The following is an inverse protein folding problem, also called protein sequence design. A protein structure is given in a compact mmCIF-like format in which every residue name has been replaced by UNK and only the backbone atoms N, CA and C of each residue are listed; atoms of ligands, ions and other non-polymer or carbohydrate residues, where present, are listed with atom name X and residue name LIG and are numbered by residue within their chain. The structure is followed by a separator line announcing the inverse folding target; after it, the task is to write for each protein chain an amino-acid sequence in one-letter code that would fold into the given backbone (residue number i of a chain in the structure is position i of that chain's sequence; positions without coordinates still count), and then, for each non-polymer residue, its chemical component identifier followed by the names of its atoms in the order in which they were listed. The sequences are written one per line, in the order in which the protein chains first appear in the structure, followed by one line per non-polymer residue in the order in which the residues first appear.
data_IF_675306391326
#
_entry.id   IF_675306391326
#
_cell.length_a   1.000
_cell.length_b   1.000
_cell.length_c   1.000
_cell.angle_alpha   90.00
_cell.angle_beta   90.00
_cell.angle_gamma   90.00
#
_symmetry.space_group_name_H-M   'P 1'
#
loop_
_entity.id
_entity.type
_entity.pdbx_description
1 polymer ?
#
# COMPACT_ATOMS: atom_id res chain seq x y z
N UNK A 1 16.52 -79.26 11.11
CA UNK A 1 17.41 -78.96 10.22
C UNK A 1 18.87 -78.18 10.29
N UNK A 2 19.50 -78.06 11.38
CA UNK A 2 20.82 -77.55 10.84
C UNK A 2 21.01 -76.68 10.32
N UNK A 3 22.03 -75.18 10.07
CA UNK A 3 22.90 -75.22 11.32
C UNK A 3 23.27 -73.64 10.84
N UNK A 4 23.97 -72.89 11.71
CA UNK A 4 24.95 -71.39 12.09
C UNK A 4 24.71 -70.20 11.32
N UNK A 5 24.82 -69.11 11.38
CA UNK A 5 25.69 -68.68 12.44
C UNK A 5 27.04 -68.38 12.66
N UNK A 6 27.40 -67.05 12.22
CA UNK A 6 28.34 -66.40 12.15
C UNK A 6 28.76 -64.70 12.07
N UNK A 7 28.38 -63.92 12.61
CA UNK A 7 29.14 -62.77 14.16
C UNK A 7 30.00 -61.96 13.38
N UNK A 8 29.93 -60.94 13.84
CA UNK A 8 31.63 -59.51 14.10
C UNK A 8 30.54 -58.23 13.99
N UNK A 9 30.43 -57.40 14.52
CA UNK A 9 30.78 -56.95 16.13
C UNK A 9 31.68 -55.90 15.67
N UNK A 10 31.84 -54.65 16.20
CA UNK A 10 32.45 -53.58 17.36
C UNK A 10 32.90 -52.64 16.03
N UNK A 11 32.33 -51.85 16.26
CA UNK A 11 31.99 -50.13 17.25
C UNK A 11 33.31 -49.25 17.61
N UNK A 12 32.86 -47.85 17.56
CA UNK A 12 33.88 -46.66 18.38
C UNK A 12 34.42 -46.00 17.35
N UNK A 13 34.98 -44.74 17.50
CA UNK A 13 34.64 -43.76 18.50
C UNK A 13 35.30 -42.65 17.57
N UNK A 14 34.63 -41.39 17.55
CA UNK A 14 35.48 -39.82 17.38
C UNK A 14 36.94 -39.30 16.60
N UNK A 15 36.46 -38.61 16.25
CA UNK A 15 37.46 -36.98 17.05
C UNK A 15 37.03 -35.82 16.49
N UNK A 16 36.65 -34.91 16.95
CA UNK A 16 36.36 -33.69 16.49
C UNK A 16 37.76 -32.87 17.26
N UNK A 17 38.44 -31.57 16.07
CA UNK A 17 39.25 -30.15 16.54
C UNK A 17 40.04 -30.10 15.88
N UNK A 18 39.60 -28.49 15.01
CA UNK A 18 39.76 -27.47 15.54
C UNK A 18 40.62 -26.85 14.83
N UNK A 19 40.86 -25.12 14.39
CA UNK A 19 41.89 -24.32 14.63
C UNK A 19 42.96 -23.66 13.54
N UNK A 20 42.36 -22.30 13.14
CA UNK A 20 43.70 -21.51 13.11
C UNK A 20 44.38 -21.60 11.99
N UNK A 21 45.04 -20.40 11.60
CA UNK A 21 44.95 -19.16 11.40
C UNK A 21 45.82 -18.00 10.40
N UNK A 22 45.16 -17.18 9.97
CA UNK A 22 46.61 -15.79 9.46
C UNK A 22 46.53 -16.26 8.25
N UNK A 23 46.48 -14.78 7.33
CA UNK A 23 46.82 -13.34 7.60
C UNK A 23 46.45 -12.13 6.74
N UNK A 24 46.91 -11.28 7.54
CA UNK A 24 46.54 -9.68 6.73
C UNK A 24 47.40 -9.06 5.06
N UNK A 25 46.63 -8.41 4.49
CA UNK A 25 47.69 -8.04 3.76
C UNK A 25 47.04 -6.29 3.02
N UNK A 26 47.24 -5.29 3.27
CA UNK A 26 46.77 -3.94 3.53
C UNK A 26 47.11 -3.67 1.68
N UNK A 27 46.36 -2.38 1.77
CA UNK A 27 46.02 -1.70 0.31
C UNK A 27 44.99 -0.89 0.23
N UNK A 28 45.47 0.38 0.54
CA UNK A 28 44.38 1.57 0.41
C UNK A 28 44.70 2.02 -0.61
N UNK A 29 44.04 2.32 -1.69
CA UNK A 29 43.29 3.11 -2.46
C UNK A 29 42.00 3.75 -2.47
N UNK A 30 42.27 4.98 -2.07
CA UNK A 30 41.17 5.99 -2.79
C UNK A 30 40.38 5.63 -3.67
N UNK A 31 38.69 5.61 -3.59
CA UNK A 31 37.94 5.63 -4.64
C UNK A 31 37.28 6.80 -4.19
N UNK A 32 36.72 7.67 -4.76
CA UNK A 32 36.17 8.74 -4.65
C UNK A 32 35.04 8.56 -5.54
N UNK A 33 34.20 7.99 -4.61
CA UNK A 33 32.32 7.89 -4.78
C UNK A 33 32.21 9.63 -5.85
N UNK A 34 32.28 9.54 -6.73
CA UNK A 34 31.23 10.86 -7.76
C UNK A 34 30.07 10.46 -7.58
N UNK A 35 29.18 11.10 -6.86
CA UNK A 35 27.63 11.32 -7.26
C UNK A 35 27.44 11.44 -8.63
N UNK A 36 27.17 10.89 -9.78
CA UNK A 36 26.99 11.60 -10.77
C UNK A 36 25.23 12.37 -10.44
N UNK A 37 25.05 13.22 -10.57
CA UNK A 37 24.00 14.24 -11.00
C UNK A 37 23.70 12.97 -12.63
N UNK A 38 22.56 12.64 -11.85
CA UNK A 38 21.56 12.14 -13.18
C UNK A 38 20.35 12.99 -12.98
N UNK A 39 19.64 14.00 -14.01
CA UNK A 39 18.75 14.73 -13.85
C UNK A 39 17.66 13.69 -13.80
N UNK A 40 16.96 14.33 -12.86
CA UNK A 40 15.37 13.61 -12.75
C UNK A 40 14.80 14.20 -13.67
N UNK A 41 14.67 13.04 -14.92
CA UNK A 41 13.91 13.10 -16.28
C UNK A 41 12.84 13.78 -15.80
N UNK A 42 11.65 14.36 -15.85
CA UNK A 42 10.24 14.38 -15.96
C UNK A 42 9.78 13.43 -17.10
N UNK A 43 9.72 11.99 -17.02
CA UNK A 43 9.25 10.94 -17.41
C UNK A 43 7.68 11.56 -17.35
N UNK A 44 6.88 12.04 -18.73
CA UNK A 44 5.37 12.35 -18.54
C UNK A 44 4.87 10.93 -18.08
N UNK A 45 4.46 11.60 -17.12
CA UNK A 45 3.13 10.58 -16.51
C UNK A 45 2.46 9.75 -17.59
N UNK A 46 3.21 8.45 -18.21
CA UNK A 46 1.96 7.43 -18.74
C UNK A 46 1.64 6.11 -18.01
N UNK A 47 1.09 6.54 -16.31
CA UNK A 47 0.32 5.87 -16.06
C UNK A 47 -1.03 4.94 -16.40
N UNK A 48 -0.92 4.54 -17.61
CA UNK A 48 -1.62 3.29 -18.42
C UNK A 48 -1.05 1.91 -17.35
N UNK A 49 -0.84 1.90 -16.49
CA UNK A 49 -0.88 0.32 -15.92
C UNK A 49 -2.00 -0.43 -16.25
N UNK A 50 -2.68 -0.62 -17.18
CA UNK A 50 -3.58 -0.62 -18.34
C UNK A 50 -3.37 -1.19 -19.94
N UNK A 51 -1.92 -1.28 -20.34
CA UNK A 51 -1.56 -1.60 -21.34
C UNK A 51 -2.01 -2.26 -22.26
N UNK A 52 -2.64 -3.63 -21.41
CA UNK A 52 -3.01 -4.56 -22.17
C UNK A 52 -4.49 -4.84 -22.99
N UNK A 53 -5.03 -3.19 -22.56
CA UNK A 53 -6.39 -3.16 -23.20
C UNK A 53 -6.86 -2.09 -23.88
N UNK A 54 -7.54 -1.99 -24.90
CA UNK A 54 -7.28 -0.66 -25.82
C UNK A 54 -9.10 -0.34 -25.25
N UNK A 55 -8.40 0.47 -24.52
CA UNK A 55 -10.17 1.62 -24.08
C UNK A 55 -10.95 2.00 -25.16
N UNK A 56 -10.02 2.56 -25.83
CA UNK A 56 -10.76 3.22 -27.19
C UNK A 56 -12.10 2.55 -27.69
N UNK A 57 -11.84 0.92 -27.41
CA UNK A 57 -12.63 -0.09 -27.94
C UNK A 57 -13.82 -0.58 -26.81
N UNK A 58 -13.66 -0.13 -25.56
CA UNK A 58 -14.17 -0.46 -24.50
C UNK A 58 -15.80 0.52 -24.93
N UNK A 59 -16.67 0.50 -24.93
CA UNK A 59 -17.79 0.74 -24.65
C UNK A 59 -18.28 1.73 -23.62
N UNK A 60 -18.63 3.25 -23.47
CA UNK A 60 -19.28 3.91 -22.90
C UNK A 60 -20.76 3.88 -22.90
N UNK A 61 -20.99 3.37 -21.29
CA UNK A 61 -22.30 3.06 -21.57
C UNK A 61 -22.83 4.18 -20.41
N UNK A 62 -24.29 4.66 -21.19
CA UNK A 62 -24.79 5.86 -20.02
C UNK A 62 -26.04 5.31 -19.73
N UNK A 63 -26.76 5.74 -18.63
CA UNK A 63 -27.69 5.80 -17.55
C UNK A 63 -27.98 4.03 -17.05
N UNK A 64 -26.73 3.08 -16.80
CA UNK A 64 -26.70 1.70 -16.22
C UNK A 64 -26.74 2.37 -14.56
N UNK A 65 -27.46 3.28 -13.80
CA UNK A 65 -26.95 3.32 -12.47
C UNK A 65 -26.13 4.50 -11.61
N UNK A 66 -26.23 3.71 -10.90
CA UNK A 66 -24.68 4.58 -9.82
C UNK A 66 -24.15 2.62 -9.49
N UNK A 67 -22.42 3.22 -9.16
CA UNK A 67 -21.93 1.95 -8.51
C UNK A 67 -22.47 1.93 -7.56
N UNK A 68 -22.66 0.17 -7.05
CA UNK A 68 -22.04 -0.87 -7.84
C UNK A 68 -22.67 -0.95 -9.51
N UNK A 69 -23.79 -0.70 -9.82
CA UNK A 69 -24.54 -0.74 -11.05
C UNK A 69 -25.03 -2.02 -11.37
N UNK A 70 -24.81 -3.11 -9.85
CA UNK A 70 -26.08 -4.17 -10.22
C UNK A 70 -26.37 -4.56 -8.49
N UNK A 71 -27.19 -4.99 -8.64
CA UNK A 71 -28.33 -5.44 -7.19
C UNK A 71 -28.84 -6.92 -7.70
N UNK A 72 -29.35 -7.28 -6.22
CA UNK A 72 -29.30 -8.71 -5.93
C UNK A 72 -30.31 -9.03 -6.79
N UNK A 73 -30.48 -10.33 -8.04
CA UNK A 73 -31.70 -10.87 -8.89
C UNK A 73 -32.61 -11.39 -7.79
N UNK A 74 -34.12 -10.96 -7.85
CA UNK A 74 -35.27 -11.81 -6.84
C UNK A 74 -34.49 -12.91 -6.57
N UNK A 75 -35.19 -12.90 -5.25
CA UNK A 75 -34.40 -14.64 -4.58
C UNK A 75 -33.55 -14.60 -4.32
N UNK A 76 -32.58 -13.92 -4.71
CA UNK A 76 -31.03 -14.19 -4.01
C UNK A 76 -30.75 -12.55 -2.74
N UNK A 77 -29.23 -12.75 -2.08
CA UNK A 77 -29.26 -12.15 -0.97
C UNK A 77 -28.27 -11.84 -1.69
N UNK A 78 -27.57 -10.40 -0.97
CA UNK A 78 -25.77 -10.18 -0.69
C UNK A 78 -25.61 -10.33 0.59
N UNK A 79 -24.15 -11.20 0.80
CA UNK A 79 -23.94 -11.60 1.95
C UNK A 79 -23.14 -10.45 2.71
N UNK A 80 -23.59 -10.51 4.22
CA UNK A 80 -23.27 -9.45 4.83
C UNK A 80 -23.08 -8.23 3.83
N UNK A 81 -24.44 -7.90 3.95
CA UNK A 81 -25.11 -6.68 2.66
C UNK A 81 -24.38 -4.97 3.40
N UNK A 82 -23.74 -4.44 2.98
CA UNK A 82 -23.55 -2.86 3.28
C UNK A 82 -23.71 -2.24 1.71
N UNK A 83 -24.75 -1.43 1.57
CA UNK A 83 -24.42 -0.35 0.59
C UNK A 83 -24.64 -1.01 -0.59
N UNK A 84 -25.27 -2.25 -0.85
CA UNK A 84 -25.42 -3.14 -2.01
C UNK A 84 -24.01 -4.09 -2.11
N UNK A 85 -23.18 -3.99 -1.33
CA UNK A 85 -21.50 -4.79 -1.91
C UNK A 85 -21.09 -5.67 0.14
N UNK A 86 -20.74 -6.77 -0.27
CA UNK A 86 -20.33 -7.42 0.47
C UNK A 86 -18.99 -6.97 1.09
N UNK A 87 -18.48 -6.92 0.49
CA UNK A 87 -16.76 -5.76 0.87
C UNK A 87 -16.50 -4.52 -0.26
N UNK A 88 -15.96 -3.53 0.47
CA UNK A 88 -15.98 -2.54 -0.08
C UNK A 88 -14.67 -1.84 0.30
N UNK A 89 -13.86 -1.59 -0.99
CA UNK A 89 -12.38 -0.93 -0.84
C UNK A 89 -12.04 0.42 -1.81
N UNK A 90 -11.69 1.41 -1.10
CA UNK A 90 -11.03 2.50 -1.66
C UNK A 90 -10.07 2.44 -3.05
N UNK A 91 -9.01 1.68 -2.30
CA UNK A 91 -7.84 1.32 -3.57
C UNK A 91 -7.41 0.25 -3.25
N UNK A 92 -7.92 -1.15 -4.17
CA UNK A 92 -7.24 -2.29 -3.93
C UNK A 92 -6.50 -2.69 -5.13
N UNK A 93 -5.90 -3.70 -5.36
CA UNK A 93 -5.34 -4.33 -6.52
C UNK A 93 -6.08 -5.74 -6.79
N UNK A 94 -6.69 -5.68 -8.01
CA UNK A 94 -6.78 -6.74 -8.41
C UNK A 94 -6.38 -7.71 -9.46
N UNK A 95 -6.25 -9.05 -10.14
CA UNK A 95 -6.24 -9.80 -11.06
C UNK A 95 -6.50 -10.19 -11.91
N UNK A 96 -6.50 -9.74 -12.59
CA UNK A 96 -7.80 -10.19 -13.91
C UNK A 96 -7.32 -11.39 -14.72
N UNK A 97 -7.67 -12.61 -15.24
CA UNK A 97 -7.49 -13.70 -15.93
C UNK A 97 -7.84 -13.60 -17.20
N UNK A 98 -6.95 -13.33 -18.87
CA UNK A 98 -7.48 -12.35 -19.86
C UNK A 98 -7.79 -13.64 -20.74
N UNK A 99 -7.41 -15.07 -20.61
CA UNK A 99 -7.33 -16.52 -21.16
C UNK A 99 -5.84 -15.87 -21.70
N UNK A 100 -5.46 -16.91 -22.07
CA UNK A 100 -3.88 -17.69 -22.76
C UNK A 100 -2.85 -17.45 -21.92
N UNK A 101 -2.99 -17.94 -20.39
CA UNK A 101 -1.83 -17.82 -18.94
C UNK A 101 -2.05 -16.31 -19.00
N UNK A 102 -2.80 -15.27 -19.46
CA UNK A 102 -2.26 -14.00 -19.23
C UNK A 102 -3.29 -13.00 -18.15
N UNK A 103 -2.61 -12.59 -17.37
CA UNK A 103 -3.08 -12.39 -16.07
C UNK A 103 -2.51 -10.74 -16.18
N UNK A 104 -3.51 -9.94 -15.98
CA UNK A 104 -3.16 -7.90 -15.54
C UNK A 104 -3.62 -7.46 -14.50
N UNK A 105 -2.87 -6.91 -14.26
CA UNK A 105 -3.08 -6.15 -12.89
C UNK A 105 -4.09 -4.97 -12.80
N UNK A 106 -4.90 -4.79 -12.04
CA UNK A 106 -5.71 -3.31 -12.35
C UNK A 106 -5.77 -2.81 -10.77
N UNK A 107 -5.65 -1.80 -10.67
CA UNK A 107 -5.97 -0.78 -9.21
C UNK A 107 -6.87 0.32 -9.20
N UNK A 108 -7.55 0.55 -7.91
CA UNK A 108 -8.22 1.43 -8.15
C UNK A 108 -9.68 1.02 -6.84
N UNK A 109 -10.60 1.70 -6.90
CA UNK A 109 -12.01 1.52 -5.79
C UNK A 109 -12.00 -0.27 -6.59
N UNK A 110 -12.66 -1.00 -5.59
CA UNK A 110 -13.14 -2.16 -6.02
C UNK A 110 -14.18 -2.31 -4.72
N UNK A 111 -15.08 -3.49 -5.24
CA UNK A 111 -16.81 -3.20 -4.68
C UNK A 111 -16.73 -4.89 -4.89
N UNK A 112 -17.16 -5.94 -3.89
CA UNK A 112 -17.08 -7.29 -4.05
C UNK A 112 -18.57 -7.39 -3.69
N UNK A 113 -19.13 -8.47 -4.74
CA UNK A 113 -20.29 -8.98 -3.80
C UNK A 113 -20.00 -10.64 -4.00
N UNK A 114 -21.13 -11.25 -2.95
CA UNK A 114 -20.89 -12.50 -2.70
C UNK A 114 -22.53 -12.91 -2.77
N UNK A 115 -22.89 -13.50 -3.40
CA UNK A 115 -24.47 -13.90 -3.07
C UNK A 115 -24.23 -15.40 -2.73
N UNK A 116 -24.67 -15.63 -1.40
CA UNK A 116 -24.82 -16.78 -0.37
C UNK A 116 -25.58 -16.87 0.13
N UNK A 117 -26.63 -17.78 0.95
CA UNK A 117 -26.56 -19.73 0.80
C UNK A 117 -27.57 -19.77 1.54
N UNK A 118 -27.89 -20.99 1.76
CA UNK A 118 -29.43 -21.67 1.91
C UNK A 118 -30.43 -20.90 1.86
N UNK A 119 -31.77 -21.85 1.66
CA UNK A 119 -31.69 -22.91 0.90
C UNK A 119 -32.49 -21.94 -0.20
N UNK A 120 -31.88 -22.82 -1.69
CA UNK A 120 -32.66 -21.53 -2.76
C UNK A 120 -31.63 -21.18 -3.85
N UNK A 121 -30.10 -21.39 -3.37
CA UNK A 121 -29.57 -21.13 -4.10
C UNK A 121 -29.54 -21.49 -5.27
N UNK A 122 -29.46 -21.04 -7.04
CA UNK A 122 -29.37 -21.62 -8.28
C UNK A 122 -28.42 -20.95 -9.06
N UNK A 123 -27.22 -21.77 -9.44
CA UNK A 123 -25.99 -20.95 -9.99
C UNK A 123 -26.69 -20.40 -11.52
N UNK A 124 -27.63 -21.55 -12.59
CA UNK A 124 -27.79 -21.03 -13.27
C UNK A 124 -28.83 -20.11 -13.77
N UNK A 125 -29.44 -20.11 -12.84
CA UNK A 125 -30.36 -18.68 -12.47
C UNK A 125 -29.22 -17.15 -12.21
N UNK A 126 -28.82 -17.22 -11.19
CA UNK A 126 -27.34 -16.40 -11.10
C UNK A 126 -26.98 -16.41 -12.31
N UNK A 127 -26.28 -16.78 -12.82
CA UNK A 127 -25.76 -16.61 -14.39
C UNK A 127 -26.55 -15.78 -15.30
N UNK A 128 -28.00 -16.65 -15.21
CA UNK A 128 -28.80 -15.97 -16.56
C UNK A 128 -28.88 -14.32 -16.01
N UNK A 129 -29.59 -14.23 -14.79
CA UNK A 129 -29.77 -13.14 -14.41
C UNK A 129 -28.40 -12.33 -14.78
N UNK A 130 -27.14 -12.23 -13.87
CA UNK A 130 -26.06 -11.33 -13.95
C UNK A 130 -25.37 -11.72 -15.74
N UNK A 131 -24.93 -12.46 -15.81
CA UNK A 131 -24.03 -11.98 -17.22
C UNK A 131 -25.52 -11.90 -18.58
N UNK A 132 -26.82 -11.92 -18.57
CA UNK A 132 -27.69 -11.60 -19.28
C UNK A 132 -27.92 -9.71 -19.06
N UNK A 133 -27.74 -9.77 -17.72
CA UNK A 133 -28.03 -8.16 -17.40
C UNK A 133 -26.37 -7.42 -18.07
N UNK A 134 -25.39 -7.61 -17.89
CA UNK A 134 -24.12 -7.54 -18.28
C UNK A 134 -24.31 -6.99 -19.75
N UNK A 135 -24.76 -8.31 -20.38
CA UNK A 135 -24.80 -8.32 -22.02
C UNK A 135 -25.69 -7.26 -22.16
N UNK A 136 -27.19 -7.00 -21.51
CA UNK A 136 -27.64 -6.31 -22.01
C UNK A 136 -27.92 -4.48 -21.58
N UNK A 137 -26.77 -4.39 -21.20
CA UNK A 137 -25.99 -3.32 -20.76
C UNK A 137 -24.73 -2.80 -21.73
N UNK A 138 -24.59 -3.79 -22.31
CA UNK A 138 -23.63 -3.66 -23.73
C UNK A 138 -22.28 -3.55 -23.13
N UNK A 139 -22.08 -4.57 -22.11
CA UNK A 139 -20.59 -4.86 -21.62
C UNK A 139 -19.65 -5.35 -22.47
N UNK A 140 -18.46 -5.12 -22.71
CA UNK A 140 -17.76 -5.88 -23.66
C UNK A 140 -17.34 -6.75 -22.54
N UNK A 141 -17.52 -8.11 -23.21
CA UNK A 141 -16.63 -9.10 -22.42
C UNK A 141 -14.67 -9.33 -23.11
N UNK A 142 -14.05 -9.57 -21.89
CA UNK A 142 -12.25 -9.52 -22.26
C UNK A 142 -12.13 -11.06 -22.53
N UNK A 143 -12.72 -11.63 -21.83
CA UNK A 143 -12.67 -12.90 -21.08
C UNK A 143 -14.03 -13.58 -20.60
N UNK A 144 -13.87 -15.06 -21.65
CA UNK A 144 -14.91 -16.22 -20.96
C UNK A 144 -14.73 -17.26 -20.84
N UNK A 145 -14.14 -18.02 -19.95
CA UNK A 145 -13.70 -19.78 -20.09
C UNK A 145 -13.31 -19.78 -18.54
N UNK A 146 -12.65 -21.28 -18.80
CA UNK A 146 -12.08 -22.03 -17.50
C UNK A 146 -10.39 -21.16 -17.14
N UNK A 147 -10.71 -21.04 -16.09
CA UNK A 147 -8.97 -20.49 -15.79
C UNK A 147 -7.99 -21.58 -16.13
N UNK A 148 -6.70 -21.03 -15.97
CA UNK A 148 -5.60 -21.82 -16.66
C UNK A 148 -5.26 -22.55 -15.72
N UNK A 149 -4.56 -24.06 -16.57
CA UNK A 149 -3.97 -24.99 -15.67
C UNK A 149 -3.01 -25.29 -15.35
N UNK A 150 -1.58 -23.87 -16.15
CA UNK A 150 -0.57 -23.75 -15.74
C UNK A 150 -0.59 -23.58 -14.30
N UNK A 151 0.66 -24.37 -13.33
CA UNK A 151 0.92 -24.30 -12.45
C UNK A 151 1.25 -23.16 -11.71
N UNK A 152 2.02 -22.20 -12.45
CA UNK A 152 2.60 -20.56 -12.28
C UNK A 152 1.75 -19.68 -12.27
N UNK A 153 0.65 -19.88 -13.05
CA UNK A 153 -0.45 -19.44 -13.23
C UNK A 153 -1.17 -19.14 -11.76
N UNK A 154 -1.57 -20.57 -11.68
CA UNK A 154 -2.30 -21.36 -10.02
C UNK A 154 -2.00 -20.99 -9.08
N UNK A 155 -0.29 -20.74 -9.11
CA UNK A 155 0.07 -19.98 -7.52
C UNK A 155 -0.10 -19.15 -7.15
N UNK A 156 0.31 -18.26 -8.33
CA UNK A 156 -0.29 -16.49 -8.42
C UNK A 156 -2.14 -16.15 -8.12
N UNK A 157 -2.23 -17.02 -8.55
CA UNK A 157 -4.13 -16.71 -8.06
C UNK A 157 -4.52 -17.24 -6.66
N UNK A 158 -3.59 -18.72 -6.08
CA UNK A 158 -4.27 -18.82 -4.64
C UNK A 158 -3.52 -17.83 -4.03
N UNK A 159 -2.20 -17.55 -4.14
CA UNK A 159 -1.41 -16.41 -2.91
C UNK A 159 -2.30 -15.52 -2.67
N UNK A 160 -2.56 -14.44 -3.86
CA UNK A 160 -3.36 -13.46 -3.85
C UNK A 160 -5.12 -13.64 -2.77
N UNK A 161 -5.47 -15.10 -2.85
CA UNK A 161 -6.46 -14.52 -2.11
C UNK A 161 -6.29 -14.76 -0.56
N UNK A 162 -5.44 -15.23 -0.32
CA UNK A 162 -4.76 -15.90 1.39
C UNK A 162 -4.02 -14.68 1.71
N UNK A 163 -3.54 -13.59 1.15
CA UNK A 163 -2.02 -12.55 1.78
C UNK A 163 -2.65 -11.16 1.78
N UNK A 164 -4.00 -11.12 1.64
CA UNK A 164 -4.23 -9.56 1.96
C UNK A 164 -3.95 -8.67 0.90
N UNK A 165 -2.78 -8.82 0.02
CA UNK A 165 -1.83 -7.96 -0.63
C UNK A 165 -2.56 -8.12 -2.30
N UNK A 166 -3.06 -8.99 -2.73
CA UNK A 166 -3.91 -8.28 -3.66
C UNK A 166 -5.46 -9.38 -4.13
N UNK A 167 -6.40 -8.82 -4.49
CA UNK A 167 -7.26 -9.43 -4.56
C UNK A 167 -7.27 -10.44 -6.16
N UNK A 168 -8.06 -11.77 -6.26
CA UNK A 168 -7.99 -12.39 -8.19
C UNK A 168 -9.83 -13.08 -7.51
N UNK A 169 -9.89 -13.27 -8.78
CA UNK A 169 -11.29 -14.28 -9.13
C UNK A 169 -10.67 -15.91 -9.32
N UNK A 170 -11.34 -16.47 -8.29
CA UNK A 170 -11.32 -17.96 -8.25
C UNK A 170 -10.30 -18.91 -7.99
N UNK A 171 -10.28 -19.71 -7.02
CA UNK A 171 -9.28 -19.98 -5.89
C UNK A 171 -9.99 -21.72 -5.74
N UNK A 172 -10.41 -22.91 -5.89
CA UNK A 172 -10.99 -23.56 -5.73
C UNK A 172 -11.56 -24.57 -7.12
N UNK A 173 -12.22 -24.36 -7.63
CA UNK A 173 -13.25 -25.42 -8.48
C UNK A 173 -12.48 -24.72 -9.95
N UNK A 174 -12.97 -25.44 -11.00
CA UNK A 174 -12.70 -25.73 -12.10
C UNK A 174 -13.65 -25.15 -12.86
N UNK A 175 -14.63 -23.82 -12.60
CA UNK A 175 -15.67 -23.15 -12.95
C UNK A 175 -15.23 -21.68 -13.58
N UNK A 176 -15.78 -21.63 -15.09
CA UNK A 176 -15.45 -20.16 -16.07
C UNK A 176 -15.45 -18.76 -15.20
N UNK A 177 -14.54 -18.25 -15.42
CA UNK A 177 -14.85 -17.01 -15.06
C UNK A 177 -14.97 -15.93 -16.09
N UNK A 178 -15.84 -15.07 -15.88
CA UNK A 178 -16.37 -14.02 -17.18
C UNK A 178 -15.56 -12.88 -16.83
N UNK A 179 -14.92 -12.04 -17.79
CA UNK A 179 -14.38 -10.75 -17.32
C UNK A 179 -14.99 -9.77 -18.42
N UNK A 180 -15.34 -8.32 -17.73
CA UNK A 180 -15.88 -7.63 -18.55
C UNK A 180 -15.24 -6.71 -18.21
N UNK A 181 -15.74 -5.76 -19.49
CA UNK A 181 -15.30 -4.41 -19.25
C UNK A 181 -15.85 -3.00 -19.91
N UNK A 182 -16.30 -1.59 -19.33
CA UNK A 182 -17.01 -1.17 -19.74
C UNK A 182 -16.56 0.41 -19.39
N UNK A 183 -16.91 1.97 -19.94
CA UNK A 183 -16.91 3.05 -18.89
C UNK A 183 -17.60 3.34 -19.04
N UNK A 184 -17.64 4.32 -17.83
CA UNK A 184 -19.17 4.76 -17.57
C UNK A 184 -18.86 6.20 -16.98
N UNK A 185 -19.22 7.70 -16.98
CA UNK A 185 -18.81 8.80 -16.68
C UNK A 185 -17.21 9.41 -16.38
N UNK A 186 -16.81 9.10 -17.37
CA UNK A 186 -14.95 9.19 -17.89
C UNK A 186 -14.60 8.33 -16.90
N UNK A 187 -14.91 6.81 -16.49
CA UNK A 187 -14.18 6.13 -15.95
C UNK A 187 -14.29 5.18 -16.23
N UNK A 188 -13.18 3.97 -15.98
CA UNK A 188 -13.16 2.48 -16.51
C UNK A 188 -13.20 1.56 -15.78
N UNK A 189 -14.42 0.39 -16.10
CA UNK A 189 -14.64 -0.54 -14.90
C UNK A 189 -14.07 -1.76 -15.89
N UNK A 190 -14.00 -2.63 -14.87
CA UNK A 190 -13.46 -4.04 -15.21
C UNK A 190 -14.48 -4.85 -13.94
N UNK A 191 -15.11 -5.93 -14.82
CA UNK A 191 -16.26 -6.90 -13.79
C UNK A 191 -15.85 -7.95 -13.80
N UNK A 192 -15.54 -8.95 -12.78
CA UNK A 192 -15.09 -10.67 -13.22
C UNK A 192 -16.47 -11.04 -12.41
N UNK A 193 -17.09 -11.99 -12.60
CA UNK A 193 -18.20 -12.69 -12.69
C UNK A 193 -17.33 -14.05 -12.48
N UNK A 194 -17.68 -15.17 -11.15
CA UNK A 194 -17.89 -16.47 -11.14
C UNK A 194 -18.75 -16.55 -10.64
N UNK A 195 -19.58 -18.02 -10.48
CA UNK A 195 -20.17 -18.63 -9.52
C UNK A 195 -20.08 -20.40 -9.83
N UNK A 196 -20.37 -20.59 -8.46
CA UNK A 196 -20.28 -22.35 -8.58
C UNK A 196 -21.30 -22.28 -7.71
N UNK A 197 -21.89 -24.11 -7.49
CA UNK A 197 -22.79 -24.57 -6.66
C UNK A 197 -23.36 -23.77 -5.09
N UNK A 198 -22.39 -23.29 -4.86
CA UNK A 198 -22.60 -22.52 -3.49
C UNK A 198 -23.23 -21.26 -3.71
N UNK A 199 -22.17 -20.05 -4.39
CA UNK A 199 -21.98 -18.69 -4.43
C UNK A 199 -22.15 -18.50 -5.66
N UNK A 200 -22.78 -17.18 -5.94
CA UNK A 200 -22.07 -16.64 -7.49
C UNK A 200 -21.62 -14.79 -6.89
N UNK A 201 -19.75 -14.66 -7.39
CA UNK A 201 -19.42 -13.53 -6.71
C UNK A 201 -18.94 -13.01 -7.95
N UNK A 202 -18.88 -11.72 -7.72
CA UNK A 202 -18.95 -10.74 -8.50
C UNK A 202 -17.84 -9.22 -8.26
N UNK A 203 -16.44 -8.90 -9.08
CA UNK A 203 -15.75 -8.13 -8.30
C UNK A 203 -16.20 -7.21 -9.27
N UNK A 204 -16.53 -6.12 -8.90
CA UNK A 204 -16.14 -4.69 -9.48
C UNK A 204 -15.27 -3.41 -9.71
N UNK A 205 -14.27 -3.34 -10.25
CA UNK A 205 -13.06 -2.42 -10.52
C UNK A 205 -13.85 -1.19 -11.14
N UNK A 206 -13.19 -0.24 -10.32
CA UNK A 206 -13.25 1.26 -11.14
C UNK A 206 -11.93 0.99 -11.31
N UNK A 207 -11.13 1.78 -12.29
CA UNK A 207 -10.11 2.05 -12.57
C UNK A 207 -9.16 3.33 -11.66
N UNK A 208 -8.19 3.46 -10.80
CA UNK A 208 -7.95 4.65 -10.47
C UNK A 208 -6.53 4.64 -10.77
N UNK A 209 -5.72 6.00 -11.46
CA UNK A 209 -4.61 5.79 -11.58
C UNK A 209 -3.96 6.13 -9.67
N UNK A 210 -3.18 5.31 -9.38
CA UNK A 210 -2.30 5.75 -8.30
C UNK A 210 -1.50 7.11 -8.25
N UNK A 211 -2.26 8.00 -7.38
CA UNK A 211 -2.22 9.26 -7.43
C UNK A 211 -0.62 9.35 -6.16
N UNK A 212 0.61 9.35 -6.25
CA UNK A 212 1.87 9.29 -5.22
C UNK A 212 1.93 10.59 -4.34
N UNK A 213 0.64 10.45 -3.21
CA UNK A 213 0.55 11.85 -2.73
C UNK A 213 1.93 12.19 -1.74
N UNK A 214 2.26 11.05 -1.73
CA UNK A 214 4.04 11.25 -1.15
C UNK A 214 5.04 12.37 -1.76
N UNK A 215 4.46 13.74 -0.90
CA UNK A 215 5.67 14.60 -1.64
C UNK A 215 6.97 15.13 -0.64
N UNK A 216 8.50 14.35 -1.09
CA UNK A 216 9.41 15.10 -0.73
C UNK A 216 8.70 16.41 -0.30
N UNK A 217 9.11 16.69 1.25
CA UNK A 217 9.94 18.17 1.59
C UNK A 217 10.74 18.54 0.65
N UNK A 218 10.20 20.11 0.40
CA UNK A 218 11.02 20.54 0.03
C UNK A 218 11.12 22.16 0.60
N UNK A 219 12.60 22.38 0.74
CA UNK A 219 12.98 23.93 1.57
C UNK A 219 11.26 25.19 0.90
N UNK A 220 11.42 24.99 -0.28
CA UNK A 220 10.46 25.88 -0.84
C UNK A 220 8.96 25.91 -0.19
N UNK A 221 9.12 24.61 -0.52
CA UNK A 221 6.90 24.17 -0.02
C UNK A 221 7.16 24.04 1.56
N UNK A 222 8.30 23.86 2.29
CA UNK A 222 8.55 24.06 3.92
C UNK A 222 7.58 25.82 3.97
N UNK A 223 8.96 26.63 3.36
CA UNK A 223 8.64 27.82 3.35
C UNK A 223 7.58 28.20 3.09
N UNK A 224 6.34 28.02 1.80
CA UNK A 224 5.22 28.65 1.31
C UNK A 224 4.72 28.39 2.50
N UNK A 225 4.19 27.22 3.16
CA UNK A 225 3.39 26.64 3.78
C UNK A 225 3.52 27.92 5.48
N UNK A 226 5.01 27.82 5.54
CA UNK A 226 5.04 28.59 6.67
C UNK A 226 4.59 30.22 6.41
N UNK A 227 4.61 30.83 5.63
CA UNK A 227 4.22 31.95 4.91
C UNK A 227 2.70 32.26 5.21
N UNK A 228 2.53 31.05 4.63
CA UNK A 228 0.77 31.40 4.29
C UNK A 228 -0.21 31.05 5.94
N UNK A 229 0.57 30.27 6.40
CA UNK A 229 -0.15 29.93 7.25
C UNK A 229 0.46 30.29 9.01
N UNK A 230 1.34 30.95 8.96
CA UNK A 230 2.80 30.67 10.36
C UNK A 230 3.02 29.05 10.56
N UNK A 231 3.08 28.65 9.64
CA UNK A 231 3.69 26.54 10.75
C UNK A 231 3.50 25.74 9.43
N UNK A 232 4.41 24.84 9.36
CA UNK A 232 3.92 23.54 8.76
C UNK A 232 4.20 22.64 8.93
N UNK A 233 3.57 21.48 8.50
CA UNK A 233 3.20 19.99 9.44
C UNK A 233 3.77 19.46 8.60
N UNK A 234 4.77 18.63 9.47
CA UNK A 234 6.11 17.50 8.93
C UNK A 234 5.92 16.19 9.71
N UNK A 235 6.09 15.02 8.51
CA UNK A 235 5.82 13.74 9.16
C UNK A 235 7.54 13.56 9.25
N UNK A 236 8.17 13.78 10.27
CA UNK A 236 9.85 13.56 10.53
C UNK A 236 9.84 11.68 10.87
N UNK A 237 10.79 10.96 10.33
CA UNK A 237 10.95 9.48 10.87
C UNK A 237 12.06 9.71 11.87
N UNK A 238 11.69 8.55 12.88
CA UNK A 238 12.65 8.10 14.44
C UNK A 238 12.08 6.83 14.52
N UNK A 239 13.16 6.38 15.26
CA UNK A 239 13.13 5.15 15.57
C UNK A 239 11.98 4.74 16.10
N UNK A 240 11.21 3.55 16.62
CA UNK A 240 10.32 3.12 17.35
C UNK A 240 10.54 3.64 18.51
N UNK A 241 9.54 4.16 19.66
CA UNK A 241 9.53 4.47 21.01
C UNK A 241 10.99 5.19 20.98
N UNK A 242 11.26 5.81 20.28
CA UNK A 242 13.12 6.75 20.10
C UNK A 242 12.62 8.12 19.78
N UNK A 243 13.61 8.85 19.89
CA UNK A 243 13.75 10.22 19.21
C UNK A 243 15.28 9.99 18.18
N UNK A 244 15.64 8.92 18.28
CA UNK A 244 16.80 9.17 16.61
C UNK A 244 16.17 9.31 15.18
N UNK A 245 16.59 10.37 14.85
CA UNK A 245 16.19 9.97 13.58
C UNK A 245 16.97 8.91 12.38
N UNK A 246 16.23 8.94 11.87
CA UNK A 246 16.15 7.76 10.49
C UNK A 246 16.62 8.43 9.35
N UNK A 247 17.59 7.54 8.20
CA UNK A 247 17.50 8.56 6.77
C UNK A 247 16.69 9.27 6.70
N UNK A 248 15.56 8.61 6.79
CA UNK A 248 14.08 9.29 5.88
C UNK A 248 14.07 10.85 6.94
N UNK A 249 14.10 10.63 8.01
CA UNK A 249 14.38 11.96 8.51
C UNK A 249 14.88 12.66 8.52
N UNK A 250 16.34 12.34 8.61
CA UNK A 250 17.07 13.04 8.37
C UNK A 250 16.83 14.26 6.98
N UNK A 251 16.35 13.42 5.92
CA UNK A 251 16.20 14.45 4.37
C UNK A 251 15.67 15.15 5.16
N UNK A 252 14.57 15.11 5.27
CA UNK A 252 13.34 15.90 6.22
C UNK A 252 14.38 17.05 6.50
N UNK A 253 14.94 16.77 7.65
CA UNK A 253 15.58 17.95 8.48
C UNK A 253 17.10 18.46 7.38
N UNK A 254 17.50 18.29 6.22
CA UNK A 254 18.13 18.55 5.56
C UNK A 254 17.46 20.15 4.98
N UNK A 255 16.49 19.38 4.33
CA UNK A 255 14.89 20.76 3.63
C UNK A 255 14.74 21.84 4.53
N UNK A 256 15.01 21.29 5.67
CA UNK A 256 14.79 22.81 7.09
C UNK A 256 15.97 23.17 7.62
N UNK A 257 16.93 23.10 6.73
CA UNK A 257 18.09 23.31 7.23
C UNK A 257 18.36 24.73 6.03
N UNK A 258 18.15 23.69 4.70
CA UNK A 258 18.12 24.58 3.73
C UNK A 258 16.92 25.47 3.63
N UNK A 259 15.74 25.75 4.37
CA UNK A 259 15.18 26.71 4.34
C UNK A 259 15.53 27.97 4.82
N UNK A 260 16.59 27.28 6.08
CA UNK A 260 16.63 28.60 7.50
C UNK A 260 17.97 28.82 6.68
N UNK A 261 18.69 28.64 5.93
CA UNK A 261 19.70 28.98 5.17
C UNK A 261 19.54 29.99 3.89
N UNK A 262 18.63 29.74 3.45
CA UNK A 262 17.95 30.68 2.31
C UNK A 262 17.07 31.90 3.15
N UNK A 263 16.62 31.65 4.52
CA UNK A 263 15.76 32.96 5.36
C UNK A 263 16.36 32.89 6.79
N UNK A 264 18.41 33.89 5.81
CA UNK A 264 18.77 34.12 7.51
C UNK A 264 17.66 34.67 8.76
N UNK A 265 16.50 35.56 8.61
CA UNK A 265 15.89 36.13 9.33
C UNK A 265 14.78 35.43 9.89
N UNK A 266 14.50 33.76 9.55
CA UNK A 266 13.67 33.52 10.14
C UNK A 266 13.75 32.39 11.08
N UNK A 267 12.81 32.48 12.43
CA UNK A 267 13.13 31.92 13.62
C UNK A 267 11.67 30.72 13.57
N UNK A 268 12.23 29.86 13.95
CA UNK A 268 11.34 28.52 14.29
C UNK A 268 10.88 28.05 15.39
N UNK A 269 10.02 27.61 15.89
CA UNK A 269 9.53 26.67 16.89
C UNK A 269 9.22 25.22 16.76
N UNK A 270 10.53 24.07 16.84
CA UNK A 270 9.87 22.57 16.71
C UNK A 270 9.08 21.89 17.39
N UNK A 271 8.43 21.47 17.15
CA UNK A 271 6.91 21.77 18.17
C UNK A 271 6.10 19.88 17.56
N UNK A 272 6.51 19.03 19.22
CA UNK A 272 6.58 17.61 19.02
C UNK A 272 5.08 17.18 19.15
N UNK A 273 4.23 16.10 18.70
CA UNK A 273 3.32 15.73 18.97
C UNK A 273 3.34 14.39 19.03
N UNK A 274 2.37 13.36 19.58
CA UNK A 274 2.14 12.46 19.49
C UNK A 274 0.33 12.07 18.96
N UNK A 275 0.02 10.57 18.93
CA UNK A 275 -1.18 10.10 19.48
C UNK A 275 -1.70 9.90 20.70
N UNK A 276 -2.68 9.70 21.20
CA UNK A 276 -3.11 9.68 22.42
C UNK A 276 -3.02 7.76 22.90
N UNK A 277 -2.10 6.81 22.29
CA UNK A 277 -1.53 6.00 23.10
C UNK A 277 -0.45 5.65 23.63
N UNK A 278 -0.75 5.36 25.49
CA UNK A 278 0.56 5.32 26.57
C UNK A 278 0.26 6.69 27.24
N UNK A 279 1.27 6.71 27.69
CA UNK A 279 1.22 7.65 29.45
C UNK A 279 1.11 9.03 28.78
N UNK A 280 -0.24 9.81 29.02
CA UNK A 280 0.34 11.06 28.91
C UNK A 280 1.76 11.91 29.12
N UNK A 281 2.37 11.73 30.22
CA UNK A 281 3.17 12.13 30.72
C UNK A 281 4.78 11.86 29.62
N UNK A 282 4.72 10.39 29.55
CA UNK A 282 5.99 10.14 28.59
C UNK A 282 5.54 10.79 27.60
N UNK A 283 4.15 11.03 26.80
CA UNK A 283 4.11 11.33 25.14
C UNK A 283 4.51 12.75 25.21
N UNK A 284 4.70 13.74 26.35
CA UNK A 284 5.06 14.59 26.27
C UNK A 284 6.52 14.90 26.51
N UNK A 285 7.25 13.52 26.82
CA UNK A 285 8.14 13.56 26.58
C UNK A 285 9.27 13.07 25.70
N UNK A 286 8.34 12.35 24.97
CA UNK A 286 8.96 11.78 23.62
C UNK A 286 8.76 12.31 22.28
N UNK A 287 7.29 13.37 22.71
CA UNK A 287 7.21 14.06 21.68
C UNK A 287 8.44 15.55 21.25
N UNK A 288 8.75 15.87 23.16
CA UNK A 288 10.01 17.13 23.34
C UNK A 288 11.03 16.81 23.07
N UNK A 289 11.38 14.99 23.14
CA UNK A 289 12.65 14.88 22.77
C UNK A 289 13.06 14.75 21.04
N UNK A 290 11.88 14.09 20.52
CA UNK A 290 11.93 14.05 19.18
C UNK A 290 12.26 15.22 18.38
N UNK A 291 11.47 16.56 19.09
CA UNK A 291 11.79 17.98 18.68
C UNK A 291 13.19 18.41 19.17
N UNK A 292 13.95 18.03 20.20
CA UNK A 292 15.36 18.17 20.29
C UNK A 292 15.87 17.58 19.15
N UNK A 293 15.95 16.53 19.20
CA UNK A 293 17.09 15.66 18.11
C UNK A 293 16.67 16.43 16.76
N UNK A 294 15.91 16.97 16.37
CA UNK A 294 15.18 17.71 14.66
C UNK A 294 16.06 19.00 15.09
N UNK A 295 16.38 19.36 16.44
CA UNK A 295 17.09 20.80 17.00
C UNK A 295 18.40 21.14 17.03
N UNK A 296 18.53 19.46 17.49
CA UNK A 296 20.31 19.16 17.72
C UNK A 296 20.64 19.61 15.82
N UNK A 297 20.05 18.14 15.52
CA UNK A 297 20.37 18.01 13.90
C UNK A 297 20.63 19.20 13.07
N UNK A 298 19.88 20.47 13.12
CA UNK A 298 19.97 21.52 12.45
C UNK A 298 20.51 22.61 12.76
N UNK A 299 21.48 22.32 14.44
CA UNK A 299 22.79 22.61 14.90
C UNK A 299 23.53 22.64 14.31
N UNK A 300 24.18 20.87 14.13
CA UNK A 300 25.17 20.24 14.33
C UNK A 300 25.24 20.02 12.62
N UNK A 301 24.33 19.70 11.81
CA UNK A 301 24.70 19.47 10.69
C UNK A 301 24.47 20.33 9.56
N UNK A 302 22.92 21.15 9.93
CA UNK A 302 22.56 22.44 9.12
C UNK A 302 23.23 23.76 9.11
N UNK A 303 24.09 23.70 10.90
CA UNK A 303 24.97 24.95 11.10
C UNK A 303 23.63 25.94 11.56
N UNK A 304 22.87 26.28 11.41
CA UNK A 304 22.41 27.02 12.10
C UNK A 304 22.06 27.44 13.77
N UNK A 305 22.26 28.94 13.60
CA UNK A 305 22.42 29.38 15.08
C UNK A 305 21.18 28.77 16.10
N UNK A 306 21.39 28.54 17.27
CA UNK A 306 20.47 27.83 18.21
C UNK A 306 19.95 29.37 18.14
N UNK A 307 20.35 30.46 18.79
CA UNK A 307 19.18 31.53 18.55
C UNK A 307 17.95 32.04 17.94
N UNK A 308 17.96 30.81 16.75
CA UNK A 308 16.69 30.66 15.90
C UNK A 308 15.95 29.50 16.05
N UNK A 309 16.23 28.85 16.96
CA UNK A 309 15.57 27.56 16.98
C UNK A 309 14.91 27.73 18.83
N UNK A 310 13.66 26.78 18.81
CA UNK A 310 13.13 26.52 19.92
C UNK A 310 12.34 24.95 19.66
N UNK A 311 12.46 24.74 20.83
CA UNK A 311 11.78 22.66 20.71
C UNK A 311 11.00 22.58 22.36
N UNK A 312 9.66 22.28 21.73
CA UNK A 312 8.46 21.89 22.73
C UNK A 312 8.22 20.55 22.14
N UNK A 313 7.70 20.24 23.10
CA UNK A 313 6.63 18.80 23.26
C UNK A 313 6.02 18.82 23.92
N UNK A 314 4.73 18.94 23.19
CA UNK A 314 2.76 18.83 23.12
C UNK A 314 2.18 17.69 23.29
N UNK A 315 3.06 16.56 23.66
CA UNK A 315 2.19 14.75 23.57
C UNK A 315 1.17 14.52 22.82
N UNK A 316 0.00 14.48 23.26
CA UNK A 316 -1.38 14.37 22.70
C UNK A 316 -2.31 15.41 22.85
N UNK A 317 -1.77 16.66 23.62
CA UNK A 317 -2.78 17.68 23.85
C UNK A 317 -3.49 18.26 22.63
N UNK A 318 -2.99 18.46 21.82
CA UNK A 318 -3.15 19.11 20.81
C UNK A 318 -3.31 18.38 19.09
N UNK A 319 -4.41 17.41 19.31
CA UNK A 319 -4.69 16.47 18.02
C UNK A 319 -5.30 17.44 16.59
N UNK A 320 -4.52 17.21 15.32
CA UNK A 320 -5.28 17.52 14.13
C UNK A 320 -6.31 17.08 13.58
N UNK A 321 -6.38 15.52 14.06
CA UNK A 321 -7.25 14.18 13.87
C UNK A 321 -8.38 14.05 15.19
N UNK A 322 -9.30 13.28 14.93
CA UNK A 322 -9.68 11.90 16.72
C UNK A 322 -8.46 11.42 15.98
N UNK A 323 -8.50 10.60 17.43
CA UNK A 323 -8.25 9.11 17.97
C UNK A 323 -8.28 8.34 18.06
N UNK A 324 -9.57 8.23 16.68
CA UNK A 324 -10.32 6.60 16.57
C UNK A 324 -10.38 6.29 15.55
N UNK A 325 -9.19 5.92 14.60
CA UNK A 325 -8.41 5.57 13.78
C UNK A 325 -7.00 5.21 13.89
N UNK A 326 -6.22 4.30 13.64
CA UNK A 326 -4.83 4.14 13.17
C UNK A 326 -4.22 5.60 12.06
N UNK A 327 -4.88 5.70 11.06
CA UNK A 327 -4.63 6.40 9.82
C UNK A 327 -5.05 8.06 10.59
N UNK A 328 -6.05 8.71 11.90
CA UNK A 328 -5.56 9.54 12.45
C UNK A 328 -4.82 9.34 13.52
N UNK A 329 -4.50 8.57 14.11
CA UNK A 329 -3.24 8.54 15.23
C UNK A 329 -2.17 8.63 14.04
N UNK A 330 -1.85 8.44 13.15
CA UNK A 330 -0.68 8.57 12.19
C UNK A 330 -0.30 9.80 12.14
N UNK A 331 -1.53 10.79 11.52
CA UNK A 331 -1.64 12.06 11.47
C UNK A 331 -1.21 13.15 13.07
N UNK A 332 -1.74 12.49 14.00
CA UNK A 332 -1.06 13.01 15.20
C UNK A 332 0.27 13.01 15.44
N UNK A 333 0.77 11.68 15.38
CA UNK A 333 2.07 11.80 15.49
C UNK A 333 3.19 12.63 14.21
N UNK A 334 3.20 13.66 14.50
CA UNK A 334 4.04 14.71 13.53
C UNK A 334 4.92 15.52 14.41
N UNK A 335 5.71 17.02 13.75
CA UNK A 335 6.08 17.52 13.97
C UNK A 335 5.87 18.97 13.12
N UNK A 336 5.32 19.81 13.59
CA UNK A 336 5.42 21.36 13.49
C UNK A 336 6.82 22.36 12.88
N UNK A 337 6.89 22.96 12.39
CA UNK A 337 7.51 24.41 12.38
C UNK A 337 6.65 25.34 12.44
N UNK A 338 7.14 25.75 13.41
CA UNK A 338 6.03 27.34 13.63
C UNK A 338 7.10 28.77 13.98
N UNK A 339 5.87 29.49 13.03
CA UNK A 339 7.46 30.92 13.08
C UNK A 339 7.17 31.58 14.42
N UNK A 340 8.66 32.00 14.93
CA UNK A 340 8.51 32.84 15.72
C UNK A 340 8.97 34.09 15.21
N UNK A 341 7.50 35.26 15.55
CA UNK A 341 7.48 36.46 15.35
C UNK A 341 8.82 37.26 16.50
#
# INVERSE_FOLDING_TARGET
MKKTVLLFAISLFLFACNSNKQQSGSGNTDSVLTAQDNPVDTVAANHNAVGAIDWNTIPDLKDIGSYPFITAPKGLKIETEKNGLTEHFEYEKLENYLGNDQLIKTEGKLGVIVMEMKPGYNDRYFDKNVYGYLDKIGAKILYSGPLSKEESVREKLKENMYSGVNRTTGTSDDQPVTVYAFRNQGKNYIINVQSNSAQGTIFIMELEAFEGTIKKYTATEIGSEIDKTGKAVLYINFDTDKATLKPEGKQVADEIANLLNENTGLKISIEGYTDNTGLANRNVELSKERAQSVMKYLIEKGAINPSRLKAAGYGADKPISPNDSEENKAKNRRVELVKIS
#
